data_IF_402177016271
#
_entry.id   IF_402177016271
#
_cell.length_a   1.000
_cell.length_b   1.000
_cell.length_c   1.000
_cell.angle_alpha   90.00
_cell.angle_beta   90.00
_cell.angle_gamma   90.00
#
_symmetry.space_group_name_H-M   'P 1'
#
loop_
_entity.id
_entity.type
_entity.pdbx_description
1 polymer ?
#
# COMPACT_ATOMS: atom_id res chain seq x y z
N UNK A 1 42.98 49.45 40.68
CA UNK A 1 41.33 49.11 40.34
C UNK A 1 40.51 50.21 39.68
N UNK A 2 40.80 51.21 39.30
CA UNK A 2 40.14 52.03 38.56
C UNK A 2 40.24 51.73 36.65
N UNK A 3 41.22 50.72 36.54
CA UNK A 3 41.14 50.16 35.04
C UNK A 3 41.06 48.77 35.06
N UNK A 4 40.39 48.33 35.74
CA UNK A 4 39.96 46.83 35.93
C UNK A 4 38.19 46.79 35.69
N UNK A 5 37.57 48.03 35.94
CA UNK A 5 36.30 47.82 35.66
C UNK A 5 35.69 48.25 34.27
N UNK A 6 36.16 48.91 33.46
CA UNK A 6 35.85 48.71 31.58
C UNK A 6 35.74 47.66 31.30
N UNK A 7 37.21 46.81 31.49
CA UNK A 7 37.05 45.52 31.26
C UNK A 7 36.71 44.66 31.23
N UNK A 8 36.02 44.30 32.54
CA UNK A 8 35.03 43.52 32.88
C UNK A 8 33.76 43.92 32.45
N UNK A 9 33.46 45.18 32.09
CA UNK A 9 32.14 45.40 31.39
C UNK A 9 32.31 45.26 29.86
N UNK A 10 33.23 44.99 29.10
CA UNK A 10 33.76 44.32 28.17
C UNK A 10 33.14 43.06 27.79
N UNK A 11 34.16 42.78 28.53
CA UNK A 11 33.68 40.96 28.75
C UNK A 11 32.66 40.55 29.04
N UNK A 12 31.56 41.36 29.88
CA UNK A 12 30.01 40.91 30.06
C UNK A 12 29.57 41.91 28.88
N UNK A 13 29.69 42.46 28.15
CA UNK A 13 29.09 42.65 27.04
C UNK A 13 29.12 41.36 26.07
N UNK A 14 30.57 41.17 25.60
CA UNK A 14 30.63 40.51 24.71
C UNK A 14 30.47 38.65 25.10
N UNK A 15 30.14 38.13 26.44
CA UNK A 15 29.45 37.12 26.67
C UNK A 15 28.04 37.76 26.82
N UNK A 16 27.19 38.60 26.87
CA UNK A 16 26.18 38.83 26.54
C UNK A 16 25.55 38.78 25.35
N UNK A 17 26.52 39.52 24.07
CA UNK A 17 26.04 39.25 22.84
C UNK A 17 26.57 38.14 22.40
N UNK A 18 27.79 37.34 22.71
CA UNK A 18 27.63 35.45 22.57
C UNK A 18 26.75 34.63 22.71
N UNK A 19 25.86 34.96 23.91
CA UNK A 19 24.84 34.30 24.35
C UNK A 19 23.34 34.63 23.34
N UNK A 20 23.32 35.82 23.01
CA UNK A 20 22.20 36.52 22.41
C UNK A 20 22.58 36.06 20.99
N UNK A 21 23.52 35.96 20.64
CA UNK A 21 24.14 35.09 18.55
C UNK A 21 23.53 34.10 18.86
N UNK A 22 23.93 33.28 19.83
CA UNK A 22 23.98 31.53 19.86
C UNK A 22 22.33 31.16 20.22
N UNK A 23 21.66 32.43 21.02
CA UNK A 23 20.26 31.94 20.79
C UNK A 23 19.68 32.14 19.82
N UNK A 24 19.81 32.85 19.23
CA UNK A 24 19.33 33.61 17.71
C UNK A 24 19.21 32.32 16.76
N UNK A 25 20.69 32.20 16.38
CA UNK A 25 21.09 30.85 15.81
C UNK A 25 20.64 29.66 15.93
N UNK A 26 20.34 29.80 17.15
CA UNK A 26 19.43 28.44 17.62
C UNK A 26 18.31 28.48 17.12
N UNK A 27 17.44 29.28 17.45
CA UNK A 27 15.77 29.93 16.83
C UNK A 27 15.73 29.66 15.61
N UNK A 28 16.98 30.26 14.60
CA UNK A 28 17.14 30.08 13.32
C UNK A 28 17.14 28.54 12.55
N UNK A 29 17.97 28.06 13.43
CA UNK A 29 18.49 26.70 13.24
C UNK A 29 17.26 25.98 13.54
N UNK A 30 15.89 25.79 14.37
CA UNK A 30 14.96 25.29 14.62
C UNK A 30 13.59 25.56 13.46
N UNK A 31 13.59 26.73 13.09
CA UNK A 31 12.66 26.96 12.43
C UNK A 31 12.70 26.69 10.65
N UNK A 32 14.28 26.69 10.53
CA UNK A 32 14.76 25.98 9.38
C UNK A 32 14.67 24.90 9.03
N UNK A 33 14.25 23.59 10.44
CA UNK A 33 14.39 22.47 10.20
C UNK A 33 12.84 22.04 10.08
N UNK A 34 11.84 23.33 10.74
CA UNK A 34 10.32 23.46 10.46
C UNK A 34 9.88 23.43 9.26
N UNK A 35 10.78 24.66 8.64
CA UNK A 35 10.09 24.94 7.07
C UNK A 35 10.77 23.28 6.18
N UNK A 36 11.91 22.65 6.46
CA UNK A 36 12.19 21.79 5.49
C UNK A 36 11.45 20.89 6.11
N UNK A 37 11.31 20.14 6.67
CA UNK A 37 10.02 19.43 7.02
C UNK A 37 8.72 19.71 6.90
N UNK A 38 7.86 20.73 6.71
CA UNK A 38 7.33 20.80 5.93
C UNK A 38 7.27 20.62 4.53
N UNK A 39 8.39 21.59 4.09
CA UNK A 39 8.29 21.02 2.80
C UNK A 39 8.57 19.71 1.75
N UNK A 40 9.14 18.84 2.82
CA UNK A 40 9.20 17.52 3.00
C UNK A 40 8.12 16.52 3.07
N UNK A 41 7.18 17.23 3.26
CA UNK A 41 6.03 16.56 3.81
C UNK A 41 4.83 17.13 2.55
N UNK A 42 4.66 18.20 2.15
CA UNK A 42 4.34 18.58 0.81
C UNK A 42 4.50 18.28 -0.47
N UNK A 43 6.21 17.89 -0.50
CA UNK A 43 6.30 17.28 -1.97
C UNK A 43 6.02 15.69 -1.72
N UNK A 44 5.77 15.09 -0.89
CA UNK A 44 5.48 13.63 -0.56
C UNK A 44 4.17 13.44 -0.96
N UNK A 45 3.10 14.48 -0.42
CA UNK A 45 1.61 14.51 -0.66
C UNK A 45 1.96 14.62 -2.19
N UNK A 46 2.21 15.34 -2.46
CA UNK A 46 2.02 15.78 -4.29
C UNK A 46 2.49 14.37 -4.96
N UNK A 47 3.67 13.90 -4.53
CA UNK A 47 3.88 12.68 -5.04
C UNK A 47 2.42 11.66 -4.96
N UNK A 48 2.59 11.22 -3.81
CA UNK A 48 1.26 10.32 -3.79
C UNK A 48 0.28 10.49 -4.62
N UNK A 49 -0.24 12.26 -4.68
CA UNK A 49 -1.44 11.99 -5.12
C UNK A 49 -1.38 12.05 -6.54
N UNK A 50 -0.09 12.28 -7.70
CA UNK A 50 0.23 11.99 -8.76
C UNK A 50 -0.17 10.69 -8.94
N UNK A 51 0.95 9.70 -8.53
CA UNK A 51 0.55 8.28 -8.48
C UNK A 51 -0.78 7.90 -7.97
N UNK A 52 -1.63 8.48 -7.54
CA UNK A 52 -3.25 8.07 -7.29
C UNK A 52 -3.69 7.96 -8.82
N UNK A 53 -3.85 9.92 -9.39
CA UNK A 53 -4.02 10.26 -10.13
C UNK A 53 -3.73 9.11 -11.68
N UNK A 54 -2.48 9.08 -11.67
CA UNK A 54 -2.10 7.67 -12.64
C UNK A 54 -2.76 6.68 -12.20
N UNK A 55 -3.16 5.85 -11.28
CA UNK A 55 -3.81 4.45 -11.06
C UNK A 55 -5.08 4.83 -11.71
N UNK A 56 -5.62 6.00 -11.26
CA UNK A 56 -7.28 6.08 -11.50
C UNK A 56 -7.49 6.85 -13.17
N UNK A 57 -6.81 6.99 -13.26
CA UNK A 57 -6.54 7.14 -14.98
C UNK A 57 -6.58 5.87 -15.77
N UNK A 58 -5.53 5.11 -15.18
CA UNK A 58 -5.21 3.12 -15.92
C UNK A 58 -6.86 2.64 -15.88
N UNK A 59 -7.67 3.07 -14.31
CA UNK A 59 -8.85 2.32 -14.34
C UNK A 59 -9.77 2.54 -15.18
N UNK A 60 -10.37 3.15 -15.45
CA UNK A 60 -10.83 4.10 -16.43
C UNK A 60 -11.51 3.21 -17.74
N UNK A 61 -10.19 2.67 -18.79
CA UNK A 61 -11.06 1.89 -19.92
C UNK A 61 -11.94 0.65 -19.12
N UNK A 62 -11.03 0.11 -17.57
CA UNK A 62 -11.70 -0.98 -17.09
C UNK A 62 -13.02 -0.72 -16.52
N UNK A 63 -13.57 0.32 -16.29
CA UNK A 63 -14.82 0.74 -15.62
C UNK A 63 -16.01 0.75 -16.56
N UNK A 64 -17.13 0.26 -16.69
CA UNK A 64 -18.29 -0.05 -17.91
C UNK A 64 -19.08 0.72 -17.04
N UNK A 65 -19.35 1.18 -15.80
CA UNK A 65 -20.38 1.52 -14.88
C UNK A 65 -20.38 3.42 -15.30
N UNK A 66 -21.18 3.92 -15.68
CA UNK A 66 -21.36 5.39 -14.92
C UNK A 66 -20.91 6.12 -14.02
N UNK A 67 -21.53 5.49 -12.87
CA UNK A 67 -20.74 5.46 -11.08
C UNK A 67 -19.10 5.43 -11.04
N UNK A 68 -18.95 4.46 -11.38
CA UNK A 68 -17.21 4.31 -11.37
C UNK A 68 -16.51 5.23 -12.36
N UNK A 69 -16.72 5.33 -13.53
CA UNK A 69 -16.11 6.52 -14.38
C UNK A 69 -16.45 7.89 -13.59
N UNK A 70 -17.34 8.42 -13.42
CA UNK A 70 -17.80 9.55 -12.56
C UNK A 70 -16.75 9.68 -11.02
N UNK A 71 -16.85 8.13 -10.57
CA UNK A 71 -16.06 8.29 -9.24
C UNK A 71 -14.60 8.61 -9.35
N UNK A 72 -14.23 7.69 -10.06
CA UNK A 72 -12.29 8.14 -10.93
C UNK A 72 -12.13 9.52 -11.49
N UNK A 73 -12.97 9.86 -12.49
CA UNK A 73 -12.60 11.13 -13.23
C UNK A 73 -12.73 12.34 -11.65
N UNK A 74 -14.10 12.35 -11.23
CA UNK A 74 -14.04 13.35 -9.84
C UNK A 74 -13.07 13.05 -9.11
N UNK A 75 -12.06 12.05 -8.37
CA UNK A 75 -11.26 11.47 -7.70
C UNK A 75 -10.06 11.87 -8.29
N UNK A 76 -10.08 11.93 -9.91
CA UNK A 76 -8.47 12.38 -10.56
C UNK A 76 -8.53 14.22 -10.44
N UNK A 77 -9.83 14.62 -10.63
CA UNK A 77 -9.63 15.98 -10.80
C UNK A 77 -9.51 16.63 -9.24
N UNK A 78 -9.75 16.39 -8.52
CA UNK A 78 -9.60 16.40 -7.03
C UNK A 78 -8.27 16.26 -6.81
N UNK A 79 -7.45 15.42 -6.89
CA UNK A 79 -6.63 15.52 -6.71
C UNK A 79 -5.27 16.22 -7.54
N UNK A 80 -5.37 16.47 -8.67
CA UNK A 80 -5.23 17.30 -9.71
C UNK A 80 -4.72 18.42 -8.82
N UNK A 81 -5.93 19.25 -8.32
CA UNK A 81 -6.10 20.53 -7.55
C UNK A 81 -5.17 19.92 -6.16
N UNK A 82 -5.02 19.02 -5.30
CA UNK A 82 -4.39 19.01 -4.58
C UNK A 82 -2.91 19.13 -5.06
N UNK A 83 -2.58 18.43 -5.57
CA UNK A 83 -0.88 18.53 -6.39
C UNK A 83 -0.90 20.02 -6.31
N UNK A 84 -1.44 20.85 -7.08
CA UNK A 84 -1.35 22.34 -7.32
C UNK A 84 -1.18 22.93 -6.09
N UNK A 85 -1.94 22.76 -4.63
CA UNK A 85 -1.89 23.20 -3.42
C UNK A 85 -0.53 22.47 -2.75
N UNK A 86 -0.26 21.50 -3.45
CA UNK A 86 1.07 20.96 -2.40
C UNK A 86 2.35 21.53 -3.11
N UNK A 87 2.57 21.79 -4.31
CA UNK A 87 3.53 22.18 -5.25
C UNK A 87 3.50 23.85 -4.84
N UNK A 88 2.19 24.28 -4.88
CA UNK A 88 2.34 25.97 -4.67
C UNK A 88 2.26 26.61 -3.46
N UNK A 89 2.52 25.65 -2.12
CA UNK A 89 2.91 25.70 -0.94
C UNK A 89 4.70 25.42 -1.00
N UNK A 90 5.30 25.00 -1.96
CA UNK A 90 7.15 24.72 -1.85
C UNK A 90 7.48 25.90 -1.48
N UNK A 91 8.57 26.39 -1.19
CA UNK A 91 9.78 27.64 -1.43
C UNK A 91 10.13 27.28 -2.87
N UNK A 92 9.41 26.91 -3.92
CA UNK A 92 9.89 27.27 -5.33
C UNK A 92 9.65 28.43 -6.10
N UNK A 93 10.48 28.54 -6.91
CA UNK A 93 10.43 29.65 -7.88
C UNK A 93 8.75 29.25 -8.81
N UNK A 94 7.78 30.34 -9.16
CA UNK A 94 6.91 29.55 -10.49
C UNK A 94 7.84 29.10 -11.81
N UNK A 95 9.13 29.37 -12.08
CA UNK A 95 9.54 28.68 -13.40
C UNK A 95 9.97 27.11 -12.92
N UNK A 96 9.80 27.05 -11.89
CA UNK A 96 10.12 25.46 -11.69
C UNK A 96 8.84 24.74 -11.25
N UNK A 97 8.16 25.03 -11.40
CA UNK A 97 7.09 24.20 -11.13
C UNK A 97 5.34 24.71 -12.06
N UNK A 98 5.50 25.76 -12.72
CA UNK A 98 4.74 26.34 -13.37
C UNK A 98 4.28 25.59 -14.47
N UNK A 99 4.68 24.91 -15.32
CA UNK A 99 4.50 23.49 -16.14
C UNK A 99 3.54 22.51 -15.64
N UNK A 100 3.87 22.16 -14.41
CA UNK A 100 3.45 21.18 -13.73
C UNK A 100 2.34 21.48 -13.18
N UNK A 101 1.95 22.59 -12.51
CA UNK A 101 0.99 23.50 -12.17
C UNK A 101 0.10 23.49 -12.72
N UNK A 102 0.43 24.14 -14.40
CA UNK A 102 -0.65 24.05 -15.50
C UNK A 102 -1.36 22.82 -16.13
N UNK A 103 -0.10 21.72 -15.58
CA UNK A 103 -0.97 20.64 -16.48
C UNK A 103 -1.74 20.28 -15.36
N UNK A 104 -1.51 19.96 -13.83
CA UNK A 104 -2.29 19.79 -13.28
C UNK A 104 -3.91 20.37 -13.19
N UNK A 105 -3.92 21.59 -12.98
CA UNK A 105 -5.02 22.31 -13.73
C UNK A 105 -5.79 22.01 -14.70
N UNK A 106 -5.26 21.99 -15.77
CA UNK A 106 -6.00 21.00 -17.34
C UNK A 106 -6.41 19.89 -17.17
N UNK A 107 -5.42 18.97 -16.15
CA UNK A 107 -6.14 18.26 -16.42
C UNK A 107 -7.47 17.63 -15.17
N UNK A 108 -7.11 18.36 -14.17
CA UNK A 108 -8.31 18.65 -13.19
C UNK A 108 -10.05 18.94 -14.20
N UNK A 109 -9.58 20.31 -14.11
CA UNK A 109 -11.13 21.10 -15.19
C UNK A 109 -11.13 19.69 -16.29
N UNK A 110 -10.01 19.18 -17.30
CA UNK A 110 -10.66 18.64 -18.19
C UNK A 110 -11.47 16.78 -17.58
N UNK A 111 -11.31 16.67 -16.80
CA UNK A 111 -11.30 14.98 -16.17
C UNK A 111 -12.73 15.43 -15.26
N UNK A 112 -12.93 16.44 -14.90
CA UNK A 112 -14.50 17.27 -14.03
C UNK A 112 -15.22 17.60 -15.27
N UNK A 113 -14.90 18.17 -16.18
CA UNK A 113 -15.80 17.83 -17.27
C UNK A 113 -16.40 16.83 -17.86
N UNK A 114 -15.80 15.38 -18.12
CA UNK A 114 -15.73 14.14 -18.25
C UNK A 114 -16.71 13.62 -17.38
N UNK A 115 -16.50 13.94 -15.83
CA UNK A 115 -17.14 13.38 -15.07
C UNK A 115 -18.32 13.90 -14.96
N UNK A 116 -18.77 14.88 -15.34
CA UNK A 116 -20.21 15.86 -15.61
C UNK A 116 -20.70 15.25 -16.43
N UNK A 117 -20.16 14.62 -17.73
CA UNK A 117 -20.33 14.31 -18.92
C UNK A 117 -20.95 12.98 -18.63
N UNK A 118 -20.14 11.95 -17.80
CA UNK A 118 -20.61 11.01 -17.59
C UNK A 118 -22.08 10.45 -16.60
N UNK A 119 -21.59 11.85 -15.72
CA UNK A 119 -22.78 12.08 -14.84
C UNK A 119 -24.62 12.37 -15.20
N UNK A 120 -24.38 12.90 -16.76
CA UNK A 120 -25.51 12.93 -17.27
C UNK A 120 -26.04 11.95 -18.24
N UNK A 121 -25.05 10.72 -17.75
CA UNK A 121 -25.73 9.26 -18.72
C UNK A 121 -24.97 9.23 -19.71
N UNK A 122 -24.40 10.22 -20.03
CA UNK A 122 -23.72 10.15 -21.52
C UNK A 122 -22.02 8.90 -21.34
N UNK A 123 -22.03 8.34 -22.33
CA UNK A 123 -20.98 7.53 -22.59
C UNK A 123 -19.85 8.35 -22.60
N UNK A 124 -17.89 7.90 -22.59
CA UNK A 124 -16.68 8.28 -23.26
C UNK A 124 -16.98 7.52 -24.15
N UNK A 125 -16.64 8.64 -25.29
CA UNK A 125 -16.25 7.92 -26.48
C UNK A 125 -14.80 7.54 -26.85
N UNK A 126 -14.64 6.91 -27.82
CA UNK A 126 -13.04 6.36 -27.81
C UNK A 126 -11.99 7.58 -27.98
N UNK A 127 -12.01 9.02 -28.65
CA UNK A 127 -11.39 10.03 -28.14
C UNK A 127 -11.00 10.36 -26.89
N UNK A 128 -12.01 10.40 -26.27
CA UNK A 128 -11.86 10.72 -24.88
C UNK A 128 -10.85 10.01 -23.84
N UNK A 129 -11.56 8.17 -24.37
CA UNK A 129 -10.11 7.58 -23.71
C UNK A 129 -8.98 7.58 -24.37
N UNK A 130 -8.50 7.64 -25.71
CA UNK A 130 -7.67 8.08 -25.77
C UNK A 130 -7.00 9.09 -25.27
N UNK A 131 -7.48 10.30 -25.63
CA UNK A 131 -7.10 11.29 -24.47
C UNK A 131 -6.63 11.21 -22.90
N UNK A 132 -7.19 10.43 -22.16
CA UNK A 132 -7.35 9.56 -20.85
C UNK A 132 -5.63 9.33 -20.69
N UNK A 133 -5.61 8.12 -21.91
CA UNK A 133 -4.34 7.37 -21.79
C UNK A 133 -3.07 8.21 -21.90
N UNK A 134 -3.30 9.10 -23.03
CA UNK A 134 -2.15 10.16 -23.10
C UNK A 134 -1.70 10.96 -22.18
N UNK A 135 -2.99 11.32 -21.01
CA UNK A 135 -2.69 11.98 -19.93
C UNK A 135 -2.40 11.08 -18.59
N UNK A 136 -2.40 9.79 -18.44
CA UNK A 136 -2.42 8.75 -17.99
C UNK A 136 -0.84 8.54 -17.84
N UNK A 137 0.01 8.52 -19.42
CA UNK A 137 1.00 8.57 -19.40
C UNK A 137 2.01 9.56 -19.31
N UNK A 138 1.52 10.78 -19.27
CA UNK A 138 2.15 12.23 -19.20
C UNK A 138 2.13 12.19 -17.17
N UNK A 139 1.33 11.80 -16.89
CA UNK A 139 1.31 11.61 -15.01
C UNK A 139 2.29 10.87 -14.51
N UNK A 140 2.18 10.01 -15.51
CA UNK A 140 3.31 8.31 -14.45
C UNK A 140 4.58 8.47 -15.29
N UNK A 141 5.48 10.01 -16.21
CA UNK A 141 6.36 10.71 -16.46
C UNK A 141 6.67 11.41 -15.52
N UNK A 142 5.78 12.34 -15.33
CA UNK A 142 6.00 13.52 -14.13
C UNK A 142 6.04 12.67 -12.65
N UNK A 143 5.08 11.34 -12.41
CA UNK A 143 5.32 10.87 -10.82
C UNK A 143 6.83 10.48 -10.82
N UNK A 144 7.70 9.68 -11.86
CA UNK A 144 8.94 9.24 -11.73
C UNK A 144 9.90 10.40 -12.05
N UNK A 145 9.15 11.47 -12.34
CA UNK A 145 10.19 12.75 -12.46
C UNK A 145 10.55 13.53 -10.81
N UNK A 146 9.00 13.39 -10.04
CA UNK A 146 9.28 13.99 -9.10
C UNK A 146 9.56 12.92 -7.91
N UNK A 147 9.29 11.38 -8.06
CA UNK A 147 9.59 10.30 -7.40
C UNK A 147 11.70 10.58 -7.37
N UNK A 148 12.66 10.82 -8.63
CA UNK A 148 13.92 10.98 -8.59
C UNK A 148 14.22 12.24 -8.20
N UNK A 149 13.37 13.29 -8.05
CA UNK A 149 13.69 14.64 -7.79
C UNK A 149 14.24 14.70 -6.17
N UNK A 150 15.20 14.00 -5.62
CA UNK A 150 15.10 13.61 -4.48
C UNK A 150 14.88 14.58 -3.36
N UNK A 151 14.71 14.44 -2.29
CA UNK A 151 14.36 15.07 -0.97
C UNK A 151 15.86 16.24 -0.70
N UNK A 152 16.76 15.77 -1.28
CA UNK A 152 18.11 15.67 -0.76
C UNK A 152 18.17 17.50 -1.94
N UNK A 153 17.35 17.28 -2.86
CA UNK A 153 17.50 18.56 -3.50
C UNK A 153 16.95 19.53 -3.27
N UNK A 154 15.55 19.39 -2.15
CA UNK A 154 14.74 20.29 -1.00
C UNK A 154 15.76 21.04 -0.33
N UNK A 155 16.60 19.92 0.14
CA UNK A 155 17.52 20.69 1.33
C UNK A 155 18.58 21.50 0.58
N UNK A 156 18.81 21.22 -0.68
CA UNK A 156 19.95 22.10 -1.01
C UNK A 156 19.64 23.19 -1.17
N UNK A 157 18.21 23.37 -1.95
CA UNK A 157 17.06 24.44 -2.12
C UNK A 157 16.71 25.46 -1.00
N UNK A 158 16.78 24.69 0.20
CA UNK A 158 16.30 25.54 1.40
C UNK A 158 17.68 26.79 1.44
N UNK A 159 19.36 26.10 1.34
CA UNK A 159 19.88 27.23 1.40
C UNK A 159 20.37 27.83 0.39
N UNK A 160 19.95 27.87 -0.88
CA UNK A 160 20.16 28.78 -2.26
C UNK A 160 19.01 29.76 -1.96
N UNK A 161 17.48 29.40 -1.61
CA UNK A 161 16.15 30.33 -1.81
C UNK A 161 16.75 31.46 -0.85
N UNK A 162 17.43 31.44 0.13
CA UNK A 162 17.33 33.00 1.05
C UNK A 162 18.54 33.62 0.95
N UNK A 163 19.32 33.28 -0.75
CA UNK A 163 20.79 33.91 -0.39
C UNK A 163 21.33 34.31 -2.11
N UNK A 164 20.33 34.16 -2.90
CA UNK A 164 21.09 34.01 -4.74
C UNK A 164 19.89 34.73 -5.42
N UNK A 165 20.31 35.64 -6.19
CA UNK A 165 19.87 36.52 -6.93
C UNK A 165 19.23 35.27 -8.71
N UNK A 166 17.93 35.09 -9.14
CA UNK A 166 17.86 34.23 -9.80
C UNK A 166 18.93 34.45 -11.30
N UNK A 167 20.43 33.89 -11.17
CA UNK A 167 21.02 33.67 -12.29
C UNK A 167 20.06 32.24 -13.06
N UNK A 168 20.42 31.73 -13.82
CA UNK A 168 19.73 31.02 -15.40
C UNK A 168 20.87 29.25 -14.60
N UNK A 169 20.41 28.86 -14.17
CA UNK A 169 21.29 26.87 -14.07
C UNK A 169 20.13 26.46 -13.49
N UNK A 170 20.62 25.24 -14.40
CA UNK A 170 19.27 24.34 -14.22
C UNK A 170 18.37 24.16 -13.78
N UNK A 171 16.97 23.96 -14.81
CA UNK A 171 15.82 23.78 -14.30
C UNK A 171 15.70 21.92 -13.46
N UNK A 172 15.55 21.88 -12.30
CA UNK A 172 15.64 19.87 -12.13
C UNK A 172 14.99 19.14 -12.81
N UNK A 173 13.80 19.96 -13.27
CA UNK A 173 12.94 19.26 -13.79
C UNK A 173 13.38 18.89 -15.19
N UNK A 174 13.82 19.26 -15.85
CA UNK A 174 14.19 19.23 -17.32
C UNK A 174 15.80 18.59 -17.33
N UNK A 175 16.68 18.39 -16.89
CA UNK A 175 17.68 17.65 -16.44
C UNK A 175 16.61 15.96 -16.58
N UNK A 176 16.04 15.81 -15.94
CA UNK A 176 15.40 14.39 -15.78
C UNK A 176 14.60 14.26 -17.08
N UNK A 177 14.52 14.89 -18.23
CA UNK A 177 14.15 14.10 -19.19
C UNK A 177 14.50 13.46 -20.44
N UNK A 178 15.83 12.97 -19.84
CA UNK A 178 17.13 12.10 -21.04
C UNK A 178 17.03 11.17 -20.06
N UNK A 179 16.65 10.55 -19.10
CA UNK A 179 17.06 9.08 -18.69
C UNK A 179 15.50 7.98 -18.59
N UNK A 180 16.31 7.57 -19.52
CA UNK A 180 15.45 6.13 -19.49
C UNK A 180 16.11 5.41 -18.02
N UNK A 181 15.12 5.08 -17.03
CA UNK A 181 15.14 4.73 -16.09
C UNK A 181 14.27 3.51 -16.22
N UNK A 182 14.25 2.11 -15.32
CA UNK A 182 13.50 1.77 -15.20
C UNK A 182 12.71 1.72 -13.93
N UNK A 183 11.52 2.11 -13.92
CA UNK A 183 10.85 2.65 -12.72
C UNK A 183 10.67 1.81 -11.47
N UNK A 184 11.39 2.14 -10.08
CA UNK A 184 11.48 1.74 -9.26
C UNK A 184 10.50 3.08 -8.66
N UNK A 185 8.43 2.30 -8.27
CA UNK A 185 7.98 2.62 -7.45
C UNK A 185 8.55 3.01 -5.94
N UNK A 186 8.14 3.84 -5.10
CA UNK A 186 8.39 3.50 -3.78
C UNK A 186 7.54 2.48 -3.43
N UNK A 187 7.80 1.37 -2.60
CA UNK A 187 6.92 0.94 -1.91
C UNK A 187 5.76 1.69 -1.16
N UNK A 188 4.65 1.41 -1.94
CA UNK A 188 3.13 1.38 -1.14
C UNK A 188 3.11 0.08 -0.89
N UNK A 189 2.67 -0.15 0.15
CA UNK A 189 3.08 -1.46 1.05
C UNK A 189 1.29 -1.98 0.76
N UNK A 190 0.90 -2.33 -0.55
CA UNK A 190 -0.04 -3.02 -0.41
C UNK A 190 -0.13 -3.86 -1.18
N UNK A 191 -0.81 -4.48 0.49
CA UNK A 191 -0.79 -6.41 0.61
C UNK A 191 -1.53 -7.14 -0.17
N UNK A 192 -2.61 -6.58 -1.42
CA UNK A 192 -3.39 -7.02 -2.06
C UNK A 192 -4.60 -6.98 -2.29
N UNK A 193 -5.75 -6.89 -2.82
CA UNK A 193 -6.72 -6.80 -2.95
C UNK A 193 -7.40 -6.44 -1.50
N UNK A 194 -8.19 -5.96 -0.95
CA UNK A 194 -9.25 -6.05 0.42
C UNK A 194 -8.36 -6.27 1.48
N UNK A 195 -6.99 -6.05 1.78
CA UNK A 195 -6.11 -6.35 2.90
C UNK A 195 -6.23 -5.52 3.89
N UNK A 196 -6.65 -4.20 3.39
CA UNK A 196 -6.28 -3.15 4.24
C UNK A 196 -7.96 -3.12 4.55
N UNK A 197 -8.98 -3.91 4.36
CA UNK A 197 -10.89 -4.11 5.01
C UNK A 197 -10.52 -3.53 6.40
N UNK A 198 -10.34 -2.51 6.98
CA UNK A 198 -10.59 -2.52 8.55
C UNK A 198 -11.66 -2.83 9.11
N UNK A 199 -11.83 -4.04 9.36
CA UNK A 199 -12.86 -4.62 10.35
C UNK A 199 -13.43 -4.07 11.61
N UNK A 200 -14.28 -3.15 11.78
CA UNK A 200 -14.88 -3.12 13.03
C UNK A 200 -15.97 -4.01 13.20
N UNK A 201 -15.69 -4.86 14.85
CA UNK A 201 -15.72 -5.89 14.97
C UNK A 201 -15.76 -7.33 15.55
N UNK A 202 -16.44 -7.85 16.48
CA UNK A 202 -15.93 -8.66 17.20
C UNK A 202 -15.45 -10.34 16.18
N UNK A 203 -14.07 -10.76 16.90
CA UNK A 203 -13.36 -12.05 16.04
C UNK A 203 -14.50 -13.25 15.89
N UNK A 204 -14.54 -13.89 14.74
CA UNK A 204 -15.40 -14.76 14.21
C UNK A 204 -14.92 -15.91 14.64
N UNK A 205 -13.70 -16.13 14.49
CA UNK A 205 -12.77 -17.42 14.50
C UNK A 205 -11.66 -17.73 15.67
N UNK A 206 -12.36 -17.23 16.82
CA UNK A 206 -11.25 -17.42 17.73
C UNK A 206 -11.36 -18.87 18.29
N UNK A 207 -12.56 -19.86 18.43
CA UNK A 207 -12.78 -21.20 18.96
C UNK A 207 -13.31 -20.75 20.35
N UNK A 208 -13.41 -21.47 20.90
CA UNK A 208 -13.93 -22.13 22.39
C UNK A 208 -12.71 -21.83 24.04
N UNK A 209 -12.70 -21.01 24.72
CA UNK A 209 -12.57 -21.60 25.67
C UNK A 209 -10.99 -20.27 25.78
N UNK A 210 -10.58 -20.22 27.48
CA UNK A 210 -9.31 -19.49 27.12
C UNK A 210 -7.97 -20.12 27.65
N UNK A 211 -7.15 -19.95 27.20
CA UNK A 211 -5.90 -20.51 27.78
C UNK A 211 -4.57 -20.17 28.61
N UNK A 212 -3.54 -20.93 28.70
CA UNK A 212 -2.40 -20.01 29.67
C UNK A 212 -1.81 -19.66 29.11
N UNK A 213 -0.15 -18.97 29.44
CA UNK A 213 0.75 -18.89 28.61
C UNK A 213 1.62 -20.34 28.33
N UNK A 214 1.55 -20.35 28.89
CA UNK A 214 2.09 -22.37 29.08
C UNK A 214 1.37 -22.78 27.81
N UNK A 215 0.08 -22.78 28.01
CA UNK A 215 -0.27 -23.38 26.33
C UNK A 215 -0.24 -22.46 25.41
N UNK A 216 0.20 -21.29 25.27
CA UNK A 216 0.29 -20.43 23.92
C UNK A 216 1.57 -20.94 23.49
N UNK A 217 2.51 -21.29 24.27
CA UNK A 217 4.37 -21.71 24.16
C UNK A 217 4.02 -23.01 23.15
N UNK A 218 2.94 -24.12 23.89
CA UNK A 218 2.95 -25.19 23.44
C UNK A 218 2.29 -24.86 22.16
N UNK A 219 1.23 -24.02 21.82
CA UNK A 219 0.29 -24.40 20.97
C UNK A 219 1.45 -23.65 19.64
N UNK A 220 2.46 -22.50 19.74
CA UNK A 220 3.17 -21.84 19.12
C UNK A 220 4.10 -22.85 18.65
N UNK A 221 4.39 -24.24 19.30
CA UNK A 221 5.64 -24.25 19.27
C UNK A 221 5.47 -25.62 18.45
N UNK A 222 4.07 -26.13 18.63
CA UNK A 222 3.09 -27.51 17.62
C UNK A 222 2.79 -26.59 16.28
N UNK A 223 2.49 -25.56 16.30
CA UNK A 223 2.60 -24.71 14.95
C UNK A 223 3.24 -24.69 14.01
N UNK A 224 4.21 -24.10 14.81
CA UNK A 224 5.65 -24.04 13.56
C UNK A 224 6.12 -25.63 13.99
N UNK A 225 6.29 -26.28 14.33
CA UNK A 225 6.43 -28.14 14.28
C UNK A 225 8.04 -28.31 15.46
N UNK A 226 7.36 -28.84 16.46
CA UNK A 226 8.52 -29.47 17.81
C UNK A 226 9.78 -29.83 16.70
N UNK A 227 9.95 -30.16 15.69
CA UNK A 227 11.44 -30.94 15.44
C UNK A 227 11.95 -29.37 14.94
N UNK A 228 11.75 -28.46 14.89
CA UNK A 228 12.66 -27.24 14.17
C UNK A 228 12.66 -26.44 15.71
N UNK A 229 12.06 -26.23 16.57
CA UNK A 229 12.08 -25.42 17.97
C UNK A 229 13.57 -25.97 18.67
N UNK A 230 14.52 -25.42 19.31
CA UNK A 230 15.38 -25.32 20.37
C UNK A 230 14.77 -25.04 21.52
N UNK A 231 14.15 -23.71 21.00
CA UNK A 231 14.01 -23.02 22.79
C UNK A 231 12.80 -22.27 22.50
N UNK A 232 11.54 -22.20 23.71
CA UNK A 232 10.55 -21.68 23.29
C UNK A 232 10.39 -21.00 24.69
N UNK A 233 10.17 -19.45 24.50
CA UNK A 233 9.59 -18.26 26.00
C UNK A 233 8.57 -17.83 25.55
N UNK A 234 8.20 -17.44 26.67
CA UNK A 234 7.14 -15.93 26.75
C UNK A 234 7.52 -14.58 26.31
N UNK A 235 6.97 -14.22 25.39
CA UNK A 235 7.34 -12.93 24.57
C UNK A 235 6.27 -11.90 25.35
N UNK A 236 6.52 -10.27 24.37
CA UNK A 236 5.81 -9.52 24.82
C UNK A 236 4.35 -9.54 23.55
N UNK A 237 3.57 -9.72 23.88
CA UNK A 237 2.16 -9.73 23.13
C UNK A 237 2.07 -8.57 22.40
N UNK A 238 1.64 -8.06 21.07
CA UNK A 238 2.21 -6.73 20.04
C UNK A 238 1.00 -5.84 20.54
N UNK A 239 0.07 -6.42 21.21
CA UNK A 239 -1.26 -5.37 21.78
C UNK A 239 -2.29 -5.27 20.37
N UNK A 240 -3.56 -5.24 20.92
CA UNK A 240 -4.57 -4.99 19.40
C UNK A 240 -5.82 -5.16 19.90
N UNK A 241 -6.87 -5.51 19.14
CA UNK A 241 -7.98 -5.80 19.47
C UNK A 241 -8.51 -7.08 20.10
N UNK A 242 -7.43 -7.85 19.66
CA UNK A 242 -7.49 -9.42 19.99
C UNK A 242 -6.66 -10.02 21.03
N UNK A 243 -7.05 -10.20 22.11
CA UNK A 243 -6.16 -9.89 23.24
C UNK A 243 -5.41 -11.23 23.20
N UNK A 244 -3.93 -11.34 23.17
CA UNK A 244 -2.91 -12.62 23.09
C UNK A 244 -1.77 -12.28 24.24
N UNK A 245 -1.35 -14.03 24.07
CA UNK A 245 0.18 -14.20 24.80
C UNK A 245 1.29 -14.24 23.86
N UNK A 246 2.48 -12.99 24.39
CA UNK A 246 3.78 -13.15 23.53
C UNK A 246 4.20 -14.47 23.31
N UNK A 247 5.10 -15.03 22.57
CA UNK A 247 5.86 -16.07 22.40
C UNK A 247 6.85 -16.27 21.82
N UNK A 248 8.51 -16.12 21.85
CA UNK A 248 9.31 -16.42 21.31
C UNK A 248 9.95 -17.63 21.10
N UNK A 249 9.95 -18.03 19.90
CA UNK A 249 10.81 -19.14 19.54
C UNK A 249 12.18 -18.96 19.25
N UNK A 250 13.26 -19.85 19.32
CA UNK A 250 14.87 -19.79 18.87
C UNK A 250 14.35 -21.55 17.91
N UNK A 251 14.65 -21.16 16.75
CA UNK A 251 14.49 -22.76 15.70
C UNK A 251 16.23 -23.27 16.10
N UNK A 252 16.29 -24.20 15.72
CA UNK A 252 17.98 -24.83 15.28
C UNK A 252 18.82 -24.43 14.69
N UNK A 253 18.25 -23.34 13.28
CA UNK A 253 19.16 -22.70 12.73
C UNK A 253 19.45 -21.63 13.22
N UNK A 254 19.48 -21.03 13.92
CA UNK A 254 19.44 -19.40 15.14
C UNK A 254 18.35 -18.80 14.48
N UNK A 255 17.31 -18.67 13.91
CA UNK A 255 15.86 -18.10 13.71
C UNK A 255 15.62 -18.05 14.54
N UNK A 256 15.13 -16.46 14.89
CA UNK A 256 14.16 -15.94 16.17
C UNK A 256 13.12 -15.54 15.33
N UNK A 257 11.77 -15.97 16.07
CA UNK A 257 10.53 -16.26 15.84
C UNK A 257 9.84 -15.11 17.24
N UNK A 258 9.38 -14.49 16.64
CA UNK A 258 8.09 -13.59 17.75
C UNK A 258 6.32 -13.70 16.89
N UNK A 259 5.62 -14.67 18.01
CA UNK A 259 3.96 -15.04 17.56
C UNK A 259 3.46 -14.12 18.50
N UNK A 260 2.12 -14.12 18.25
CA UNK A 260 0.64 -13.73 19.40
C UNK A 260 0.36 -14.80 19.20
N UNK A 261 -0.02 -15.48 20.14
CA UNK A 261 -1.08 -16.42 20.11
C UNK A 261 -2.81 -15.68 21.02
N UNK A 262 -4.11 -16.23 20.34
CA UNK A 262 -5.01 -15.66 21.07
C UNK A 262 -5.16 -16.16 22.65
N UNK A 263 -5.57 -15.44 22.96
CA UNK A 263 -5.74 -16.00 24.68
C UNK A 263 -7.30 -16.69 24.55
N UNK A 264 -8.34 -16.04 23.95
CA UNK A 264 -9.41 -17.14 23.65
C UNK A 264 -8.88 -17.87 22.06
N UNK A 265 -9.19 -19.22 22.84
CA UNK A 265 -8.97 -19.85 21.50
C UNK A 265 -7.69 -20.58 21.04
N UNK A 266 -6.43 -20.06 21.41
CA UNK A 266 -5.58 -20.58 21.17
C UNK A 266 -4.80 -20.39 19.64
N UNK A 267 -5.43 -19.61 18.97
CA UNK A 267 -5.24 -19.55 17.78
C UNK A 267 -4.07 -18.80 17.07
N UNK A 268 -3.30 -18.96 16.40
CA UNK A 268 -1.88 -18.23 15.38
C UNK A 268 -2.77 -16.96 15.30
N UNK A 269 -2.21 -15.89 15.89
CA UNK A 269 -2.88 -14.40 15.51
C UNK A 269 -1.80 -14.05 14.09
N UNK A 270 -0.58 -13.84 14.58
CA UNK A 270 0.79 -13.56 13.59
C UNK A 270 1.81 -14.42 14.07
N UNK A 271 3.24 -14.97 13.69
CA UNK A 271 4.18 -14.66 13.61
C UNK A 271 4.79 -14.64 12.49
N UNK A 272 6.08 -13.45 13.12
CA UNK A 272 7.40 -13.24 12.17
C UNK A 272 8.51 -13.49 12.74
N UNK A 273 9.78 -13.20 11.55
CA UNK A 273 11.33 -13.71 12.30
C UNK A 273 11.49 -12.43 12.80
N UNK A 274 12.42 -12.31 13.19
CA UNK A 274 13.13 -11.25 14.14
C UNK A 274 13.80 -9.93 12.80
N UNK A 275 14.80 -11.05 12.30
CA UNK A 275 15.82 -11.38 10.98
C UNK A 275 15.70 -11.49 10.00
N UNK A 276 15.05 -11.56 8.67
CA UNK A 276 14.76 -12.54 8.13
C UNK A 276 15.66 -11.96 6.73
N UNK A 277 17.13 -13.01 6.44
CA UNK A 277 17.81 -13.17 4.90
C UNK A 277 17.98 -14.23 4.29
N UNK A 278 17.14 -14.88 3.60
CA UNK A 278 17.45 -16.44 3.30
C UNK A 278 17.66 -16.47 2.35
N UNK A 279 18.94 -17.31 1.30
CA UNK A 279 19.25 -17.73 0.32
C UNK A 279 17.70 -18.06 -0.40
N UNK A 280 17.76 -17.54 -2.38
CA UNK A 280 16.55 -18.18 -2.80
C UNK A 280 17.30 -19.36 -3.44
N UNK A 281 16.25 -20.41 -3.58
CA UNK A 281 16.67 -21.88 -3.97
C UNK A 281 15.23 -22.29 -4.73
N UNK A 282 14.20 -22.26 -4.55
CA UNK A 282 12.73 -22.84 -4.45
C UNK A 282 12.13 -21.75 -5.42
N UNK A 283 11.71 -22.01 -6.64
CA UNK A 283 10.31 -21.35 -7.18
C UNK A 283 9.13 -20.51 -6.20
N UNK A 284 8.42 -19.52 -6.85
CA UNK A 284 7.17 -19.58 -6.23
C UNK A 284 6.03 -20.11 -5.87
N UNK A 285 6.17 -21.29 -7.27
CA UNK A 285 4.90 -22.24 -7.70
C UNK A 285 5.26 -23.59 -6.28
N UNK A 286 6.63 -23.74 -6.03
CA UNK A 286 6.99 -24.85 -5.02
C UNK A 286 6.91 -24.12 -3.32
N UNK A 287 6.72 -22.78 -3.35
CA UNK A 287 6.42 -21.92 -2.29
C UNK A 287 5.37 -22.08 -1.57
N UNK A 288 4.17 -21.56 -2.66
CA UNK A 288 2.91 -21.59 -2.85
C UNK A 288 2.37 -23.02 -2.31
N UNK A 289 2.83 -23.94 -3.17
CA UNK A 289 2.39 -25.04 -2.49
C UNK A 289 2.61 -26.05 -0.95
N UNK A 290 4.11 -25.46 -0.76
CA UNK A 290 4.39 -25.51 0.81
C UNK A 290 3.67 -24.67 1.52
N UNK A 291 3.44 -23.83 1.16
CA UNK A 291 2.03 -22.90 1.63
C UNK A 291 1.10 -23.60 2.30
N UNK A 292 0.54 -24.14 1.44
CA UNK A 292 -0.82 -24.29 1.01
C UNK A 292 -0.64 -25.68 1.66
N UNK A 293 -0.10 -26.27 1.28
CA UNK A 293 -0.17 -27.32 2.73
C UNK A 293 0.26 -27.31 3.82
N UNK A 294 1.06 -26.71 4.36
CA UNK A 294 0.98 -25.97 5.51
C UNK A 294 -0.19 -25.37 6.06
N UNK A 295 -1.06 -24.71 5.64
CA UNK A 295 -2.25 -23.57 6.32
C UNK A 295 -3.42 -25.19 6.34
N UNK A 296 -3.13 -26.16 5.20
CA UNK A 296 -4.21 -26.93 5.27
C UNK A 296 -3.84 -28.33 6.71
N UNK A 297 -2.96 -28.37 6.67
CA UNK A 297 -2.28 -29.45 7.90
C UNK A 297 -2.36 -28.58 9.37
N UNK A 298 -2.63 -27.27 9.46
CA UNK A 298 -3.29 -26.44 10.49
C UNK A 298 -4.30 -25.99 10.47
N UNK A 299 -5.35 -26.52 9.70
CA UNK A 299 -6.79 -26.66 9.67
C UNK A 299 -7.48 -25.16 8.94
N UNK A 300 -7.11 -24.81 8.17
CA UNK A 300 -7.06 -23.28 7.40
C UNK A 300 -8.16 -23.83 6.52
N UNK A 301 -8.74 -25.00 6.13
CA UNK A 301 -9.13 -25.91 5.34
C UNK A 301 -8.76 -25.70 3.67
N UNK A 302 -9.49 -25.40 2.98
CA UNK A 302 -9.35 -25.17 1.45
C UNK A 302 -9.18 -23.58 1.26
N UNK A 303 -7.73 -23.38 0.73
CA UNK A 303 -7.27 -21.89 0.61
C UNK A 303 -6.81 -21.54 -1.09
N UNK A 304 -6.67 -20.41 -1.68
CA UNK A 304 -6.11 -20.03 -2.53
C UNK A 304 -5.14 -19.08 -2.84
N UNK A 305 -4.37 -19.11 -3.22
CA UNK A 305 -3.28 -17.62 -3.48
C UNK A 305 -3.99 -16.74 -4.46
N UNK A 306 -4.09 -15.85 -3.92
CA UNK A 306 -4.50 -14.11 -4.89
C UNK A 306 -3.39 -13.46 -5.09
N UNK A 307 -1.97 -13.75 -4.14
CA UNK A 307 -1.30 -12.27 -4.61
C UNK A 307 0.04 -12.95 -3.60
N UNK A 308 1.28 -12.39 -4.46
CA UNK A 308 2.76 -12.53 -3.77
C UNK A 308 3.41 -11.35 -3.76
N UNK A 309 3.95 -11.45 -3.13
CA UNK A 309 6.02 -10.68 -3.37
C UNK A 309 6.72 -11.78 -2.56
N UNK A 310 8.11 -11.19 -3.09
CA UNK A 310 9.48 -11.76 -3.17
C UNK A 310 10.43 -10.86 -2.38
N UNK A 311 10.46 -11.39 -1.40
CA UNK A 311 12.06 -10.47 -0.98
C UNK A 311 12.89 -11.04 0.17
N UNK A 312 13.84 -10.82 -0.02
CA UNK A 312 15.46 -11.08 1.14
C UNK A 312 15.31 -12.57 1.07
N UNK A 313 14.50 -13.72 -0.12
CA UNK A 313 14.89 -14.92 -0.15
C UNK A 313 13.71 -15.59 0.28
N UNK A 314 12.53 -15.06 0.62
CA UNK A 314 11.09 -15.07 0.94
C UNK A 314 10.23 -14.74 0.14
N UNK A 315 9.50 -15.85 0.26
CA UNK A 315 8.04 -15.51 -0.67
C UNK A 315 6.94 -15.15 -0.08
N UNK A 316 6.39 -13.95 0.19
CA UNK A 316 4.82 -13.74 1.02
C UNK A 316 3.38 -13.62 -0.02
N UNK A 317 2.77 -14.82 0.59
CA UNK A 317 1.84 -15.30 -0.28
C UNK A 317 0.52 -14.97 0.21
N UNK A 318 -0.22 -14.53 -0.28
CA UNK A 318 -1.51 -14.20 0.22
C UNK A 318 -2.57 -15.14 -0.13
N UNK A 319 -3.17 -15.57 1.25
CA UNK A 319 -4.56 -17.00 1.13
C UNK A 319 -5.73 -16.63 1.21
N UNK A 320 -6.81 -16.53 0.61
CA UNK A 320 -8.36 -16.72 0.85
C UNK A 320 -8.92 -17.91 1.08
N UNK A 321 -9.79 -18.07 2.13
CA UNK A 321 -10.49 -19.17 2.16
C UNK A 321 -11.79 -19.76 0.74
N UNK A 322 -11.89 -20.77 0.78
CA UNK A 322 -12.70 -21.06 -0.35
C UNK A 322 -13.78 -21.90 0.02
N UNK A 323 -14.88 -21.56 0.21
CA UNK A 323 -16.59 -22.11 0.35
C UNK A 323 -17.43 -22.15 -1.12
N UNK A 324 -17.45 -23.47 -1.41
CA UNK A 324 -18.66 -23.80 -2.36
C UNK A 324 -17.99 -23.27 -3.55
N UNK A 325 -16.51 -22.93 -4.18
CA UNK A 325 -16.47 -22.65 -5.00
C UNK A 325 -16.15 -21.32 -5.21
N UNK A 326 -16.34 -20.39 -4.22
CA UNK A 326 -16.04 -18.64 -3.95
C UNK A 326 -15.15 -18.85 -3.20
N UNK A 327 -14.01 -17.36 -3.80
CA UNK A 327 -13.01 -16.90 -2.86
C UNK A 327 -13.62 -15.98 -1.87
N UNK A 328 -13.32 -16.47 -0.35
CA UNK A 328 -13.46 -15.30 0.72
C UNK A 328 -12.41 -14.62 1.34
N UNK A 329 -12.80 -13.19 0.37
CA UNK A 329 -11.28 -11.90 0.39
C UNK A 329 -11.49 -11.58 1.86
N UNK A 330 -12.52 -11.75 2.68
CA UNK A 330 -12.57 -10.71 3.96
C UNK A 330 -11.59 -12.49 5.04
N UNK A 331 -11.38 -13.51 4.35
CA UNK A 331 -11.01 -14.61 5.19
C UNK A 331 -9.48 -14.71 5.15
N UNK A 332 -8.45 -13.52 4.75
CA UNK A 332 -7.19 -13.37 4.16
C UNK A 332 -6.15 -13.94 5.46
N UNK A 333 -5.19 -14.71 5.11
CA UNK A 333 -4.49 -15.42 5.89
C UNK A 333 -3.01 -14.81 4.65
N UNK A 334 -1.45 -14.20 5.30
CA UNK A 334 -0.83 -14.07 4.55
C UNK A 334 0.12 -15.09 5.08
N UNK A 335 0.87 -16.04 4.51
CA UNK A 335 2.25 -16.67 4.85
C UNK A 335 3.59 -16.76 4.24
N UNK A 336 4.93 -16.46 5.11
CA UNK A 336 5.66 -16.15 4.56
C UNK A 336 7.03 -17.59 4.91
N UNK A 337 7.16 -18.08 3.45
CA UNK A 337 7.75 -19.02 2.88
C UNK A 337 9.38 -19.07 2.56
N UNK A 338 10.55 -19.26 3.06
CA UNK A 338 11.86 -19.86 3.35
C UNK A 338 12.09 -20.07 2.04
N UNK A 339 12.82 -19.30 0.52
CA UNK A 339 12.52 -20.08 -0.36
C UNK A 339 14.09 -20.82 -0.47
N UNK A 340 14.97 -21.15 0.41
CA UNK A 340 15.85 -22.72 0.51
C UNK A 340 15.19 -23.41 0.83
N UNK A 341 13.96 -23.89 1.97
CA UNK A 341 13.79 -24.85 2.54
C UNK A 341 12.57 -25.19 2.25
N UNK A 342 11.36 -23.70 1.89
CA UNK A 342 10.31 -24.45 1.85
C UNK A 342 9.54 -24.25 3.17
N UNK A 343 9.91 -23.93 4.15
CA UNK A 343 9.77 -23.49 5.71
C UNK A 343 8.74 -22.67 5.64
N UNK A 344 8.09 -22.55 6.42
CA UNK A 344 7.30 -21.27 7.06
C UNK A 344 8.10 -20.68 7.96
N UNK A 345 8.50 -18.81 8.08
CA UNK A 345 9.09 -18.23 8.89
C UNK A 345 8.11 -17.37 9.39
N UNK A 346 6.89 -17.08 8.83
CA UNK A 346 6.15 -15.84 8.97
C UNK A 346 4.15 -16.09 8.60
N UNK A 347 3.39 -15.33 9.73
CA UNK A 347 1.89 -15.89 9.63
C UNK A 347 1.14 -14.61 9.78
N UNK A 348 0.65 -13.83 9.42
CA UNK A 348 -0.92 -12.93 9.25
C UNK A 348 -1.61 -13.67 9.53
N UNK A 349 -3.14 -13.93 9.83
CA UNK A 349 -4.08 -14.57 10.26
C UNK A 349 -5.47 -13.37 10.82
N UNK A 350 -5.05 -11.99 11.02
CA UNK A 350 -6.19 -11.24 11.80
C UNK A 350 -7.70 -11.25 10.97
N UNK A 351 -7.14 -11.00 9.65
CA UNK A 351 -8.12 -10.79 8.83
C UNK A 351 -9.47 -12.21 8.93
N UNK A 352 -8.30 -13.12 9.22
CA UNK A 352 -9.13 -14.58 8.85
C UNK A 352 -9.80 -15.08 10.46
N UNK A 353 -9.22 -14.59 11.38
CA UNK A 353 -9.82 -14.29 12.37
C UNK A 353 -11.32 -13.27 12.92
N UNK A 354 -10.53 -12.56 12.04
CA UNK A 354 -11.95 -11.42 12.46
C UNK A 354 -13.44 -12.04 11.83
N UNK A 355 -12.78 -12.51 11.08
CA UNK A 355 -13.88 -12.49 9.48
C UNK A 355 -14.84 -14.06 9.41
N UNK A 356 -14.09 -15.13 9.82
CA UNK A 356 -14.02 -16.05 8.65
C UNK A 356 -15.46 -17.54 9.68
N UNK A 357 -15.95 -17.27 8.72
CA UNK A 357 -17.69 -18.07 9.26
C UNK A 357 -17.80 -18.57 7.72
N UNK A 358 -19.15 -19.41 8.31
CA UNK A 358 -19.91 -20.21 7.37
C UNK A 358 -20.97 -19.34 6.48
N UNK A 359 -20.13 -18.89 5.59
CA UNK A 359 -21.85 -18.22 4.81
C UNK A 359 -22.78 -18.69 4.14
N UNK A 360 -23.78 -18.51 4.81
CA UNK A 360 -25.10 -19.13 4.60
C UNK A 360 -25.53 -19.82 3.23
N UNK A 361 -25.40 -18.82 2.39
CA UNK A 361 -25.56 -18.75 0.80
C UNK A 361 -24.77 -17.86 -0.15
N UNK A 362 -24.02 -18.45 -1.08
CA UNK A 362 -23.33 -18.10 -1.50
C UNK A 362 -23.33 -18.58 -3.47
N UNK A 363 -24.83 -18.13 -3.54
CA UNK A 363 -25.43 -18.85 -4.38
C UNK A 363 -25.45 -17.63 -5.63
N UNK A 364 -24.73 -17.42 -6.87
CA UNK A 364 -25.06 -16.25 -7.36
C UNK A 364 -27.10 -15.84 -8.46
N UNK A 365 -27.06 -14.90 -8.14
CA UNK A 365 -28.39 -14.78 -9.44
C UNK A 365 -28.23 -14.61 -10.83
N UNK A 366 -27.00 -14.35 -11.15
CA UNK A 366 -26.43 -13.85 -12.41
C UNK A 366 -25.68 -14.93 -12.82
N UNK A 367 -25.74 -15.65 -13.62
CA UNK A 367 -25.09 -16.53 -14.11
C UNK A 367 -23.58 -15.46 -14.41
N UNK A 368 -22.23 -16.58 -14.73
CA UNK A 368 -20.82 -16.06 -15.33
C UNK A 368 -21.05 -15.45 -16.51
N UNK A 369 -22.05 -15.71 -17.46
CA UNK A 369 -21.88 -14.93 -18.84
C UNK A 369 -22.70 -13.93 -19.08
N UNK A 370 -23.82 -13.76 -17.85
CA UNK A 370 -24.68 -12.11 -17.71
C UNK A 370 -23.81 -11.49 -16.98
N UNK A 371 -22.98 -11.55 -15.84
CA UNK A 371 -22.24 -10.56 -15.21
C UNK A 371 -21.39 -10.24 -16.08
N UNK A 372 -20.51 -10.89 -16.73
CA UNK A 372 -19.39 -11.05 -17.92
C UNK A 372 -20.03 -9.71 -19.17
N UNK A 373 -21.39 -10.07 -19.43
CA UNK A 373 -21.30 -9.10 -20.23
C UNK A 373 -21.92 -7.40 -19.69
N UNK A 374 -21.48 -7.57 -18.24
CA UNK A 374 -21.90 -6.11 -17.71
C UNK A 374 -19.97 -5.72 -17.54
N UNK A 375 -19.16 -6.31 -18.04
CA UNK A 375 -17.58 -6.03 -18.51
C UNK A 375 -17.35 -4.97 -18.99
N UNK A 376 -16.31 -3.90 -18.77
CA UNK A 376 -16.37 -3.39 -20.07
C UNK A 376 -15.70 -3.89 -21.24
N UNK A 377 -15.95 -3.54 -22.49
CA UNK A 377 -15.84 -4.24 -23.64
C UNK A 377 -14.37 -3.86 -23.98
N UNK A 378 -13.68 -3.27 -23.53
CA UNK A 378 -12.14 -2.79 -23.71
C UNK A 378 -11.24 -3.96 -23.25
N UNK A 379 -11.75 -4.64 -21.79
CA UNK A 379 -10.99 -6.06 -21.31
C UNK A 379 -11.29 -7.24 -22.12
N UNK A 380 -9.94 -7.81 -22.43
CA UNK A 380 -9.98 -9.43 -22.71
C UNK A 380 -9.54 -10.05 -21.71
N UNK A 381 -10.63 -10.07 -21.74
CA UNK A 381 -11.16 -11.55 -19.96
C UNK A 381 -10.52 -12.56 -20.35
N UNK A 382 -9.61 -12.84 -19.30
CA UNK A 382 -9.35 -14.47 -19.14
C UNK A 382 -9.11 -15.47 -17.85
N UNK A 383 -10.02 -14.83 -17.25
CA UNK A 383 -10.60 -15.96 -16.39
C UNK A 383 -11.50 -15.49 -15.25
N UNK A 384 -12.30 -16.22 -14.94
CA UNK A 384 -13.45 -15.32 -13.83
C UNK A 384 -13.67 -16.69 -12.79
N UNK A 385 -13.73 -15.92 -11.66
CA UNK A 385 -14.66 -16.68 -10.62
C UNK A 385 -15.64 -16.10 -9.40
N UNK A 386 -16.03 -17.16 -8.75
CA UNK A 386 -16.92 -16.41 -7.88
C UNK A 386 -16.53 -16.49 -6.50
N UNK A 387 -16.49 -14.66 -6.03
CA UNK A 387 -15.59 -14.40 -4.72
C UNK A 387 -16.91 -13.67 -3.76
N UNK A 388 -16.46 -13.43 -2.50
CA UNK A 388 -16.91 -12.41 -1.28
C UNK A 388 -15.92 -11.33 -1.46
N UNK A 389 -16.71 -10.09 -1.52
CA UNK A 389 -15.73 -9.11 -1.25
C UNK A 389 -16.09 -8.22 0.27
N UNK A 390 -15.06 -7.60 0.53
CA UNK A 390 -15.91 -6.59 1.84
C UNK A 390 -16.45 -5.09 1.12
N UNK A 391 -17.32 -5.29 2.28
CA UNK A 391 -17.84 -3.73 1.55
C UNK A 391 -18.14 -2.89 2.96
N UNK A 392 -18.14 -1.48 2.84
CA UNK A 392 -18.51 -1.09 3.59
C UNK A 392 -20.25 -0.92 5.12
N UNK A 393 -19.84 -2.12 5.61
CA UNK A 393 -20.22 -2.42 6.54
C UNK A 393 -21.41 -3.87 6.47
N UNK A 394 -20.40 -4.82 5.88
CA UNK A 394 -20.41 -5.95 5.42
C UNK A 394 -19.79 -6.74 4.21
N UNK A 395 -20.54 -7.51 3.85
CA UNK A 395 -19.62 -8.25 2.03
C UNK A 395 -20.75 -8.43 1.32
N UNK A 396 -20.10 -8.96 0.20
CA UNK A 396 -20.66 -8.70 -1.56
C UNK A 396 -20.15 -9.62 -2.04
N UNK A 397 -20.99 -10.47 -2.51
CA UNK A 397 -21.15 -11.26 -3.51
C UNK A 397 -21.16 -11.06 -5.28
N UNK A 398 -19.63 -11.44 -5.38
CA UNK A 398 -19.49 -11.01 -6.66
C UNK A 398 -18.56 -11.89 -8.04
N UNK A 399 -18.82 -11.85 -9.23
CA UNK A 399 -18.33 -12.57 -10.13
C UNK A 399 -16.44 -11.27 -10.19
N UNK A 400 -15.64 -11.94 -9.96
CA UNK A 400 -14.79 -11.22 -10.63
C UNK A 400 -13.99 -11.84 -11.80
N UNK A 401 -13.86 -11.05 -12.57
CA UNK A 401 -13.29 -10.93 -13.63
C UNK A 401 -11.39 -10.19 -14.30
N UNK A 402 -10.99 -11.46 -14.38
CA UNK A 402 -9.18 -10.81 -14.78
C UNK A 402 -9.55 -10.74 -16.70
N UNK A 403 -9.01 -9.67 -16.64
CA UNK A 403 -8.86 -9.02 -17.90
C UNK A 403 -7.28 -8.67 -17.79
N UNK A 404 -7.06 -8.40 -19.34
CA UNK A 404 -6.29 -7.38 -20.28
C UNK A 404 -6.71 -6.09 -20.89
N UNK A 405 -6.10 -4.77 -20.90
CA UNK A 405 -6.16 -3.84 -21.78
C UNK A 405 -5.08 -3.16 -21.77
N UNK A 406 -4.49 -3.79 -23.03
CA UNK A 406 -3.00 -3.20 -23.42
C UNK A 406 -2.06 -3.65 -22.54
N UNK A 407 -0.89 -3.27 -21.75
CA UNK A 407 -0.18 -4.43 -21.19
C UNK A 407 -0.67 -4.15 -19.93
N UNK A 408 -1.82 -3.86 -19.09
CA UNK A 408 -2.12 -3.39 -18.01
C UNK A 408 -3.53 -4.53 -17.74
N UNK A 409 -3.25 -5.31 -16.70
CA UNK A 409 -4.21 -6.47 -16.01
C UNK A 409 -5.22 -6.03 -14.89
N UNK A 410 -6.68 -6.00 -14.73
CA UNK A 410 -7.01 -5.62 -14.04
C UNK A 410 -7.84 -6.87 -13.36
N UNK A 411 -8.70 -6.37 -12.21
CA UNK A 411 -9.73 -7.51 -11.56
C UNK A 411 -10.95 -6.50 -11.85
N UNK A 412 -12.19 -6.95 -12.45
CA UNK A 412 -13.52 -6.13 -12.19
C UNK A 412 -14.35 -7.21 -11.38
N UNK A 413 -14.80 -6.77 -10.50
CA UNK A 413 -15.68 -7.03 -9.47
C UNK A 413 -17.91 -7.17 -9.89
N UNK A 414 -18.23 -7.73 -10.37
CA UNK A 414 -19.52 -7.74 -11.03
C UNK A 414 -20.29 -8.46 -9.69
N UNK A 415 -21.05 -7.26 -8.68
CA UNK A 415 -22.25 -7.98 -8.26
C UNK A 415 -23.25 -9.09 -8.46
N UNK A 416 -23.21 -10.37 -7.52
CA UNK A 416 -23.21 -11.33 -8.54
C UNK A 416 -24.97 -11.53 -8.38
N UNK A 417 -25.76 -10.83 -7.35
CA UNK A 417 -27.06 -10.42 -7.42
C UNK A 417 -27.92 -9.51 -8.50
N UNK A 418 -27.02 -8.42 -8.25
CA UNK A 418 -27.65 -7.27 -8.89
C UNK A 418 -26.96 -6.82 -10.51
N UNK A 419 -26.08 -6.95 -10.83
CA UNK A 419 -25.04 -7.23 -11.85
C UNK A 419 -24.44 -5.55 -11.88
N UNK A 420 -24.32 -4.64 -10.81
CA UNK A 420 -23.65 -3.64 -10.67
C UNK A 420 -22.22 -3.83 -10.73
N UNK A 421 -21.08 -3.13 -10.96
CA UNK A 421 -19.95 -3.16 -11.23
C UNK A 421 -19.45 -2.29 -9.43
N UNK A 422 -19.24 -3.35 -8.63
CA UNK A 422 -18.76 -3.30 -7.39
C UNK A 422 -17.57 -2.83 -7.11
N UNK A 423 -16.41 -2.83 -7.73
CA UNK A 423 -14.98 -2.24 -7.82
C UNK A 423 -14.45 -2.30 -9.38
N UNK A 424 -13.04 -2.16 -9.13
CA UNK A 424 -12.30 -2.26 -10.29
C UNK A 424 -10.73 -1.84 -9.74
N UNK A 425 -10.21 -3.23 -10.05
CA UNK A 425 -8.47 -3.08 -9.29
C UNK A 425 -8.03 -3.40 -10.10
N UNK A 426 -6.65 -2.27 -10.49
CA UNK A 426 -5.20 -2.44 -11.63
C UNK A 426 -4.80 -3.34 -10.78
N UNK A 427 -3.70 -4.48 -11.42
CA UNK A 427 -2.68 -5.26 -11.12
C UNK A 427 -1.53 -4.51 -11.42
N UNK A 428 -0.57 -4.24 -10.60
CA UNK A 428 0.59 -3.83 -11.23
C UNK A 428 2.17 -4.43 -10.51
N UNK A 429 2.81 -5.53 -11.89
CA UNK A 429 3.74 -5.93 -11.72
C UNK A 429 4.87 -5.88 -11.46
N UNK A 430 5.46 -5.95 -11.07
CA UNK A 430 7.14 -6.02 -10.27
C UNK A 430 8.15 -6.83 -10.07
N UNK A 431 9.37 -6.54 -10.40
CA UNK A 431 9.58 -7.93 -10.37
C UNK A 431 10.30 -8.49 -9.05
N UNK A 432 9.48 -7.59 -7.53
CA UNK A 432 9.29 -8.17 -6.31
C UNK A 432 7.99 -8.73 -5.85
N UNK A 433 6.83 -8.47 -7.04
CA UNK A 433 6.01 -9.55 -7.18
C UNK A 433 5.09 -8.21 -7.89
N UNK A 434 3.70 -8.68 -6.95
CA UNK A 434 2.33 -8.38 -7.73
C UNK A 434 1.48 -7.42 -6.57
N UNK A 435 0.72 -5.92 -6.93
CA UNK A 435 0.15 -5.31 -6.38
C UNK A 435 -0.90 -4.95 -6.95
N UNK A 436 -2.20 -4.78 -5.61
CA UNK A 436 -3.58 -4.29 -6.77
C UNK A 436 -3.71 -2.90 -5.77
N UNK A 437 -4.06 -1.78 -6.89
CA UNK A 437 -4.13 -0.62 -6.58
C UNK A 437 -5.74 -0.28 -7.31
#
# INVERSE_FOLDING_TARGET
MKRTIPLLICLALLLGAGAWAYAAQREADDAQRVLSSAAQQRWAEAQEQLASITVKLSKLPAAASLKTQVELLTGVSRQADGVVISLSALPLSHAAIGDTVKFCNQLGEYTLGLSLYAASGARLDDMAYAKLSELQRQCALLSGQLATADAGGLTLLSHSVFYAPAEAGERPLEAVADADHGMDYPSMIYDGAFSDARHAGTPKALGEGEITQEQAIANAVAFVGEHRVDEAEAGVPSGGVIPCHGVTLRLHDGTVLNADVTVQGGQMLWIMPEHASFSAGLTLEECTQSARDFLKSRGYGDVQSTHYQVYGGMAVINFVAVQDGALLYPDLVKVQIRMDTGELVGLEANNYLMNHTIRPNLAPVLTQKEAQAKVSPQLTITHASLCVIPERGGERLCWEFAGWWKENEYRVYIDALTGEEADVLMLIRSPQGEMAA
#
